data_IF_504936246525
#
_entry.id   IF_504936246525
#
_cell.length_a   1.000
_cell.length_b   1.000
_cell.length_c   1.000
_cell.angle_alpha   90.00
_cell.angle_beta   90.00
_cell.angle_gamma   90.00
#
_symmetry.space_group_name_H-M   'P 1'
#
loop_
_entity.id
_entity.type
_entity.pdbx_description
1 polymer ?
#
# COMPACT_ATOMS: atom_id res chain seq x y z
N UNK A 1 -8.55 -21.91 -12.63
CA UNK A 1 -10.05 -22.78 -13.13
C UNK A 1 -11.21 -22.08 -12.92
N UNK A 2 -12.18 -22.68 -13.72
CA UNK A 2 -13.80 -22.06 -13.69
C UNK A 2 -14.26 -22.67 -11.89
N UNK A 3 -13.68 -23.49 -10.97
CA UNK A 3 -14.24 -23.59 -10.21
C UNK A 3 -13.79 -22.16 -9.27
N UNK A 4 -12.75 -22.06 -9.43
CA UNK A 4 -11.62 -20.68 -8.89
C UNK A 4 -12.86 -19.49 -9.12
N UNK A 5 -12.42 -19.53 -10.22
CA UNK A 5 -13.43 -18.07 -10.39
C UNK A 5 -14.94 -17.88 -10.09
N UNK A 6 -15.52 -19.20 -10.45
CA UNK A 6 -16.74 -19.14 -9.61
C UNK A 6 -17.09 -18.88 -7.68
N UNK A 7 -16.02 -19.33 -7.30
CA UNK A 7 -15.94 -19.17 -5.88
C UNK A 7 -15.64 -17.61 -5.65
N UNK A 8 -14.65 -17.02 -6.73
CA UNK A 8 -14.95 -14.95 -6.73
C UNK A 8 -16.25 -14.13 -7.02
N UNK A 9 -16.97 -15.12 -7.88
CA UNK A 9 -18.65 -14.96 -7.85
C UNK A 9 -19.01 -14.69 -6.48
N UNK A 10 -18.55 -15.27 -5.87
CA UNK A 10 -19.67 -15.46 -4.25
C UNK A 10 -18.85 -14.72 -3.65
N UNK A 11 -17.40 -14.49 -3.96
CA UNK A 11 -17.06 -13.29 -2.93
C UNK A 11 -17.98 -11.90 -2.97
N UNK A 12 -18.06 -11.58 -4.47
CA UNK A 12 -18.24 -10.26 -4.72
C UNK A 12 -19.71 -9.99 -4.31
N UNK A 13 -20.72 -11.16 -4.23
CA UNK A 13 -21.86 -11.16 -3.78
C UNK A 13 -22.23 -11.08 -2.51
N UNK A 14 -20.48 -11.01 -1.99
CA UNK A 14 -20.74 -10.78 -0.38
C UNK A 14 -20.26 -9.33 -0.38
N UNK A 15 -19.99 -8.07 -1.22
CA UNK A 15 -19.31 -7.02 -1.01
C UNK A 15 -20.08 -6.05 -0.03
N UNK A 16 -21.43 -6.07 -0.30
CA UNK A 16 -22.36 -5.33 0.46
C UNK A 16 -22.34 -5.55 2.10
N UNK A 17 -21.94 -6.78 2.12
CA UNK A 17 -22.25 -7.16 4.00
C UNK A 17 -20.94 -6.86 3.88
N UNK A 18 -19.57 -7.01 3.56
CA UNK A 18 -18.47 -6.21 3.94
C UNK A 18 -18.06 -4.88 4.38
N UNK A 19 -18.91 -4.32 3.27
CA UNK A 19 -18.91 -3.17 3.54
C UNK A 19 -19.64 -2.46 4.67
N UNK A 20 -20.75 -3.06 5.19
CA UNK A 20 -22.05 -2.70 6.18
C UNK A 20 -21.21 -3.11 7.15
N UNK A 21 -20.34 -3.72 7.37
CA UNK A 21 -19.42 -4.39 8.57
C UNK A 21 -18.68 -3.30 8.60
N UNK A 22 -17.76 -2.93 7.65
CA UNK A 22 -16.86 -1.89 7.85
C UNK A 22 -17.07 -0.40 8.42
N UNK A 23 -18.16 -0.23 7.81
CA UNK A 23 -18.74 1.17 8.48
C UNK A 23 -19.72 1.17 9.20
N UNK A 24 -20.36 -0.53 10.02
CA UNK A 24 -20.50 -0.13 11.11
C UNK A 24 -19.51 -0.17 12.35
N UNK A 25 -18.46 -0.90 12.24
CA UNK A 25 -17.12 -0.72 13.02
C UNK A 25 -16.81 0.79 13.10
N UNK A 26 -16.34 1.41 11.92
CA UNK A 26 -15.72 3.05 11.70
C UNK A 26 -16.88 3.87 12.38
N UNK A 27 -18.50 4.04 12.30
CA UNK A 27 -19.37 4.00 13.07
C UNK A 27 -19.52 4.33 14.34
N UNK A 28 -18.74 3.04 15.09
CA UNK A 28 -18.27 2.43 16.65
C UNK A 28 -17.93 3.12 16.94
N UNK A 29 -15.89 4.23 16.15
CA UNK A 29 -15.58 4.76 16.12
C UNK A 29 -15.55 5.73 16.47
N UNK A 30 -16.68 6.36 15.65
CA UNK A 30 -16.64 7.85 15.67
C UNK A 30 -17.54 8.05 17.11
N UNK A 31 -18.21 7.06 17.40
CA UNK A 31 -19.04 7.47 19.05
C UNK A 31 -17.79 7.50 20.12
N UNK A 32 -16.80 7.10 19.65
CA UNK A 32 -16.03 6.89 20.63
C UNK A 32 -14.59 7.57 20.51
N UNK A 33 -14.75 8.64 19.85
CA UNK A 33 -13.71 9.75 19.46
C UNK A 33 -12.57 9.07 18.83
N UNK A 34 -12.66 7.90 17.96
CA UNK A 34 -11.23 7.01 17.50
C UNK A 34 -11.99 7.76 15.95
N UNK A 35 -11.40 8.60 15.34
CA UNK A 35 -11.83 9.18 14.01
C UNK A 35 -10.58 9.35 13.11
N UNK A 36 -10.81 8.65 12.11
CA UNK A 36 -9.47 9.15 11.44
C UNK A 36 -8.45 10.66 11.04
N UNK A 37 -7.48 11.10 10.18
CA UNK A 37 -7.33 12.24 10.17
C UNK A 37 -7.95 12.42 8.91
N UNK A 38 -8.46 13.58 8.69
CA UNK A 38 -9.29 14.04 7.48
C UNK A 38 -8.42 13.92 6.12
N UNK A 39 -7.16 14.03 6.23
CA UNK A 39 -6.20 13.86 4.94
C UNK A 39 -6.04 12.69 4.60
N UNK A 40 -6.62 11.55 5.29
CA UNK A 40 -6.44 10.24 5.08
C UNK A 40 -7.83 9.75 4.62
N UNK A 41 -8.68 10.71 5.35
CA UNK A 41 -10.40 10.26 4.77
C UNK A 41 -10.45 11.18 3.44
N UNK A 42 -9.64 12.07 3.21
CA UNK A 42 -10.01 12.91 1.96
C UNK A 42 -9.33 11.61 0.52
N UNK A 43 -7.99 11.12 0.70
CA UNK A 43 -7.29 10.10 -0.40
C UNK A 43 -8.47 8.96 -0.11
N UNK A 44 -9.04 8.25 0.60
CA UNK A 44 -9.70 7.04 0.38
C UNK A 44 -10.95 7.27 0.12
N UNK A 45 -12.00 8.98 0.15
CA UNK A 45 -12.55 9.35 -0.85
C UNK A 45 -12.70 9.11 -2.21
N UNK A 46 -10.83 9.71 -2.35
CA UNK A 46 -10.68 10.20 -3.60
C UNK A 46 -10.91 8.79 -4.25
N UNK A 47 -9.99 7.86 -3.62
CA UNK A 47 -9.71 6.42 -4.33
C UNK A 47 -11.16 5.46 -4.91
N UNK A 48 -12.15 5.92 -3.83
CA UNK A 48 -13.51 5.42 -3.84
C UNK A 48 -14.27 5.94 -4.90
N UNK A 49 -13.79 7.43 -5.20
CA UNK A 49 -14.77 8.31 -6.40
C UNK A 49 -14.60 8.01 -7.58
N UNK A 50 -12.87 7.62 -7.99
CA UNK A 50 -12.00 6.79 -8.61
C UNK A 50 -12.83 5.72 -9.38
N UNK A 51 -12.73 4.96 -8.39
CA UNK A 51 -13.11 3.47 -8.53
C UNK A 51 -14.39 3.53 -9.33
N UNK A 52 -15.34 4.23 -8.53
CA UNK A 52 -17.28 4.44 -9.14
C UNK A 52 -16.55 4.59 -10.50
N UNK A 53 -15.94 5.91 -11.01
CA UNK A 53 -16.05 6.42 -11.92
C UNK A 53 -15.19 5.72 -13.25
N UNK A 54 -14.61 4.69 -13.06
CA UNK A 54 -13.86 3.46 -13.55
C UNK A 54 -15.30 3.17 -14.55
N UNK A 55 -15.60 3.14 -16.30
CA UNK A 55 -16.56 2.16 -16.48
C UNK A 55 -16.36 0.95 -16.61
N UNK A 56 -17.51 0.70 -16.25
CA UNK A 56 -17.49 -1.27 -15.66
C UNK A 56 -16.62 -2.03 -16.47
N UNK A 57 -16.82 -1.57 -17.92
CA UNK A 57 -15.51 -2.90 -18.60
C UNK A 57 -14.07 -3.11 -18.33
N UNK A 58 -13.89 -1.89 -17.39
CA UNK A 58 -12.24 -1.66 -16.83
C UNK A 58 -12.24 -2.12 -15.75
N UNK A 59 -13.45 -2.50 -14.97
CA UNK A 59 -13.59 -2.91 -13.24
C UNK A 59 -12.12 -4.04 -12.89
N UNK A 60 -11.44 -3.35 -12.56
CA UNK A 60 -9.99 -4.21 -11.96
C UNK A 60 -10.44 -5.35 -11.25
N UNK A 61 -11.91 -5.97 -10.71
CA UNK A 61 -12.48 -7.13 -10.16
C UNK A 61 -12.84 -7.99 -12.07
N UNK A 62 -12.59 -7.40 -12.55
CA UNK A 62 -13.07 -8.28 -14.11
C UNK A 62 -11.77 -8.94 -14.27
N UNK A 63 -10.47 -8.28 -13.85
CA UNK A 63 -9.20 -8.96 -14.41
C UNK A 63 -8.31 -10.32 -13.71
N UNK A 64 -9.21 -11.25 -14.13
CA UNK A 64 -8.80 -12.68 -13.40
C UNK A 64 -8.15 -13.44 -14.71
N UNK A 65 -6.97 -14.08 -14.76
CA UNK A 65 -6.17 -14.86 -15.08
C UNK A 65 -6.24 -16.27 -15.28
N UNK A 66 -7.41 -16.58 -16.36
CA UNK A 66 -7.71 -17.96 -16.33
C UNK A 66 -6.36 -18.67 -17.10
N UNK A 67 -6.95 -20.22 -16.90
CA UNK A 67 -5.97 -20.80 -17.10
C UNK A 67 -6.05 -21.54 -18.38
N UNK A 68 -4.89 -21.72 -19.25
CA UNK A 68 -4.99 -21.94 -20.88
C UNK A 68 -6.07 -23.05 -21.03
N UNK A 69 -6.25 -23.75 -20.44
CA UNK A 69 -7.46 -24.97 -20.83
C UNK A 69 -8.86 -24.28 -20.90
N UNK A 70 -9.32 -22.98 -20.63
CA UNK A 70 -10.67 -22.21 -20.14
C UNK A 70 -10.89 -21.71 -21.41
N UNK A 71 -12.06 -22.14 -21.38
CA UNK A 71 -12.32 -21.58 -23.39
C UNK A 71 -12.96 -19.98 -23.39
N UNK A 72 -12.80 -19.52 -24.11
CA UNK A 72 -13.30 -18.04 -24.57
C UNK A 72 -15.13 -17.77 -23.99
N UNK A 73 -15.68 -18.70 -24.31
CA UNK A 73 -17.17 -19.19 -24.14
C UNK A 73 -17.03 -19.11 -22.59
N UNK A 74 -16.39 -19.38 -21.88
CA UNK A 74 -16.51 -19.53 -20.21
C UNK A 74 -16.27 -18.49 -19.90
N UNK A 75 -15.01 -17.66 -20.11
CA UNK A 75 -14.58 -16.33 -19.81
C UNK A 75 -15.29 -15.03 -20.10
N UNK A 76 -16.04 -15.07 -21.25
CA UNK A 76 -17.02 -14.30 -21.67
C UNK A 76 -18.48 -14.42 -20.64
N UNK A 77 -18.65 -15.80 -20.16
CA UNK A 77 -20.26 -15.98 -19.58
C UNK A 77 -19.63 -15.55 -18.31
N UNK A 78 -18.00 -16.04 -17.52
CA UNK A 78 -18.06 -15.29 -16.37
C UNK A 78 -17.64 -13.91 -15.65
N UNK A 79 -17.00 -12.97 -16.91
CA UNK A 79 -17.30 -11.76 -17.05
C UNK A 79 -18.82 -11.23 -17.18
N UNK A 80 -19.53 -11.54 -17.69
CA UNK A 80 -20.86 -11.04 -17.93
C UNK A 80 -21.47 -11.38 -16.53
N UNK A 81 -21.55 -12.49 -16.05
CA UNK A 81 -21.94 -12.69 -14.74
C UNK A 81 -20.82 -11.68 -13.38
N UNK A 82 -19.56 -11.29 -13.44
CA UNK A 82 -19.05 -10.81 -12.63
C UNK A 82 -19.51 -9.23 -12.83
N UNK A 83 -19.68 -8.36 -14.09
CA UNK A 83 -20.50 -7.40 -14.46
C UNK A 83 -21.71 -7.30 -13.34
N UNK A 84 -22.51 -8.21 -13.52
CA UNK A 84 -23.84 -7.64 -13.06
C UNK A 84 -24.01 -7.71 -11.59
N UNK A 85 -22.96 -8.15 -11.06
CA UNK A 85 -22.81 -8.48 -9.84
C UNK A 85 -21.80 -7.31 -8.87
N UNK A 86 -20.99 -6.83 -9.72
CA UNK A 86 -20.50 -5.50 -9.62
C UNK A 86 -21.18 -4.62 -9.94
N UNK A 87 -21.80 -3.90 -10.85
CA UNK A 87 -23.01 -3.50 -11.33
C UNK A 87 -23.73 -3.21 -9.67
N UNK A 88 -24.60 -4.32 -9.61
CA UNK A 88 -26.17 -4.56 -8.66
C UNK A 88 -25.51 -4.59 -7.08
N UNK A 89 -24.57 -5.12 -6.67
CA UNK A 89 -24.18 -5.44 -5.56
C UNK A 89 -22.25 -4.55 -4.78
N UNK A 90 -21.59 -4.54 -5.19
CA UNK A 90 -19.96 -3.92 -5.28
C UNK A 90 -20.42 -2.16 -5.19
N UNK A 91 -20.79 -2.00 -6.37
CA UNK A 91 -20.56 -0.59 -6.69
C UNK A 91 -21.39 0.17 -6.06
N UNK A 92 -23.28 0.24 -5.69
CA UNK A 92 -23.69 0.23 -4.64
C UNK A 92 -23.59 0.57 -3.20
N UNK A 93 -22.71 -0.40 -2.69
CA UNK A 93 -22.09 -1.29 -1.66
C UNK A 93 -20.78 0.45 -1.08
N UNK A 94 -20.07 0.09 -2.13
CA UNK A 94 -18.92 1.16 -2.14
C UNK A 94 -19.73 2.50 -2.33
N UNK A 95 -20.78 2.80 -2.90
CA UNK A 95 -21.42 4.14 -3.14
C UNK A 95 -22.00 4.53 -1.74
N UNK A 96 -22.25 3.40 -1.04
CA UNK A 96 -22.90 3.99 0.37
C UNK A 96 -21.96 3.86 1.51
N UNK A 97 -20.46 3.18 1.57
CA UNK A 97 -19.54 3.86 2.53
C UNK A 97 -19.30 5.24 2.10
N UNK A 98 -19.07 5.08 0.57
CA UNK A 98 -17.93 6.30 0.33
C UNK A 98 -19.15 7.55 0.91
N UNK A 99 -20.41 7.61 0.97
CA UNK A 99 -21.71 8.81 1.27
C UNK A 99 -21.64 8.74 2.42
N UNK A 100 -21.20 7.99 3.70
CA UNK A 100 -20.80 7.83 4.89
C UNK A 100 -19.89 8.57 5.45
N UNK A 101 -18.63 8.22 4.71
CA UNK A 101 -17.19 9.31 4.67
C UNK A 101 -17.36 10.47 4.42
N UNK A 102 -18.10 10.87 3.47
CA UNK A 102 -18.28 12.45 3.15
C UNK A 102 -19.17 12.68 4.34
N UNK A 103 -19.80 12.50 4.63
CA UNK A 103 -21.22 12.49 5.43
C UNK A 103 -21.09 12.65 6.92
N UNK A 104 -20.69 11.90 7.16
CA UNK A 104 -20.47 11.32 8.84
C UNK A 104 -19.03 11.45 9.34
N UNK A 105 -18.13 11.17 8.87
CA UNK A 105 -16.47 11.14 8.89
C UNK A 105 -15.82 12.25 8.65
N UNK A 106 -16.03 12.72 7.54
CA UNK A 106 -15.28 13.54 6.97
C UNK A 106 -15.27 15.59 8.07
N UNK A 107 -16.54 15.53 7.98
CA UNK A 107 -16.75 16.53 9.13
C UNK A 107 -15.76 16.59 9.99
N UNK A 108 -15.77 15.63 10.89
CA UNK A 108 -14.63 14.82 12.48
C UNK A 108 -14.01 14.25 12.20
N UNK A 109 -13.30 14.54 11.20
CA UNK A 109 -11.48 13.78 10.78
C UNK A 109 -10.82 15.04 11.42
N UNK A 110 -9.65 14.13 12.15
CA UNK A 110 -8.80 15.05 12.43
C UNK A 110 -7.57 15.97 11.83
N UNK A 111 -7.53 17.13 12.22
CA UNK A 111 -6.47 18.26 11.33
C UNK A 111 -5.11 17.42 11.47
N UNK A 112 -4.24 17.57 10.90
CA UNK A 112 -3.00 17.38 10.51
C UNK A 112 -1.84 18.22 12.07
N UNK A 113 -2.22 18.86 13.01
CA UNK A 113 -1.60 19.08 13.91
C UNK A 113 -2.29 17.89 14.76
N UNK A 114 -3.35 17.41 14.98
CA UNK A 114 -3.53 15.94 15.90
C UNK A 114 -3.50 14.89 15.06
N UNK A 115 -2.90 14.53 14.26
CA UNK A 115 -2.05 13.64 12.94
C UNK A 115 -2.19 12.31 14.11
N UNK A 116 -1.18 12.54 15.40
CA UNK A 116 -1.05 11.18 16.29
C UNK A 116 -2.05 10.44 16.67
N UNK A 117 -1.93 9.15 17.13
CA UNK A 117 -2.80 8.65 17.82
C UNK A 117 -3.09 9.28 19.17
N UNK A 118 -2.14 10.09 19.89
CA UNK A 118 -2.30 10.52 21.30
C UNK A 118 -3.65 11.36 20.86
N UNK A 119 -3.75 11.60 19.64
CA UNK A 119 -5.82 12.30 19.96
C UNK A 119 -6.40 11.36 19.66
N UNK A 120 -6.67 10.32 19.38
CA UNK A 120 -7.69 9.00 19.76
C UNK A 120 -8.12 8.63 21.43
N UNK A 121 -9.34 8.13 21.39
CA UNK A 121 -9.41 7.59 23.17
C UNK A 121 -8.51 6.54 22.98
N UNK A 122 -7.76 6.12 23.86
CA UNK A 122 -6.93 5.55 24.92
C UNK A 122 -5.54 5.09 23.80
N UNK A 123 -5.65 6.66 23.07
CA UNK A 123 -4.44 6.66 22.21
C UNK A 123 -2.77 6.53 22.61
N UNK A 124 -2.67 7.50 23.89
CA UNK A 124 -1.38 7.43 24.74
C UNK A 124 -0.97 6.17 24.71
N UNK A 125 -2.01 5.41 25.72
CA UNK A 125 -1.56 3.86 26.27
C UNK A 125 -0.89 2.86 25.25
N UNK A 126 -2.21 3.46 23.81
CA UNK A 126 -1.84 2.13 22.61
C UNK A 126 0.20 2.53 22.16
N UNK A 127 -0.33 3.50 22.22
CA UNK A 127 1.47 4.18 21.57
C UNK A 127 2.43 3.68 22.40
N UNK A 128 1.80 3.56 23.49
CA UNK A 128 3.51 3.10 24.80
C UNK A 128 3.08 1.42 24.74
N UNK A 129 1.98 0.77 24.42
CA UNK A 129 2.19 -0.53 23.91
C UNK A 129 3.15 -0.88 22.60
N UNK A 130 2.40 -0.05 21.50
CA UNK A 130 3.08 -0.09 20.04
C UNK A 130 4.96 -0.38 20.54
N UNK A 131 5.67 1.18 21.06
CA UNK A 131 6.59 1.21 21.09
C UNK A 131 7.26 -0.32 21.80
N UNK A 132 7.03 -0.54 22.92
CA UNK A 132 7.37 -1.91 24.06
C UNK A 132 7.52 -2.96 23.06
N UNK A 133 6.22 -3.18 21.99
CA UNK A 133 6.32 -4.10 21.66
C UNK A 133 7.46 -3.93 20.10
N UNK A 134 7.69 -2.58 19.21
CA UNK A 134 8.71 -2.73 18.41
C UNK A 134 9.82 -2.24 18.76
N UNK A 135 10.31 -2.17 20.27
CA UNK A 135 11.46 -1.87 20.77
C UNK A 135 11.67 -3.21 21.27
N UNK A 136 11.10 -4.23 21.83
CA UNK A 136 11.49 -5.31 22.54
C UNK A 136 11.74 -4.88 23.95
N UNK A 137 11.70 -3.67 24.88
CA UNK A 137 11.94 -3.09 25.82
C UNK A 137 11.22 -2.63 26.45
N UNK A 138 10.39 -3.10 27.97
CA UNK A 138 9.80 -2.10 28.38
C UNK A 138 9.36 -1.04 29.33
N UNK A 139 10.84 -0.90 29.01
CA UNK A 139 10.60 0.74 29.88
C UNK A 139 11.30 1.84 29.22
N UNK A 140 11.05 1.43 27.57
CA UNK A 140 11.82 2.58 26.81
C UNK A 140 10.16 3.81 26.85
N UNK A 141 11.03 5.01 26.82
CA UNK A 141 10.04 5.87 26.99
C UNK A 141 10.05 6.66 25.49
N UNK A 142 9.27 7.13 25.43
CA UNK A 142 8.97 8.09 23.65
C UNK A 142 9.62 8.83 24.00
N UNK A 143 10.17 9.75 25.40
CA UNK A 143 11.54 10.65 25.00
C UNK A 143 12.32 10.13 24.36
N UNK A 144 12.91 8.95 24.80
CA UNK A 144 14.22 8.19 25.00
C UNK A 144 14.13 8.05 23.61
N UNK A 145 13.26 7.24 22.78
CA UNK A 145 13.56 6.72 21.25
C UNK A 145 13.37 7.79 20.60
N UNK A 146 12.52 9.41 20.79
CA UNK A 146 12.39 10.67 20.22
C UNK A 146 14.01 10.70 19.63
N UNK A 147 14.49 11.14 21.20
CA UNK A 147 16.15 12.10 21.47
C UNK A 147 16.83 10.93 20.11
N UNK A 148 16.79 9.54 20.36
CA UNK A 148 17.83 8.65 19.50
C UNK A 148 17.75 8.82 18.04
N UNK A 149 16.10 9.13 17.77
CA UNK A 149 15.70 9.41 16.19
C UNK A 149 16.45 11.02 15.76
N UNK A 150 16.83 12.05 16.83
CA UNK A 150 17.19 13.17 16.45
C UNK A 150 18.60 12.97 16.05
N UNK A 151 19.44 12.21 17.06
CA UNK A 151 20.61 11.93 17.00
C UNK A 151 21.37 11.24 15.93
N UNK A 152 20.33 10.15 15.58
CA UNK A 152 20.54 9.58 14.10
C UNK A 152 20.00 10.71 12.43
N UNK A 153 19.52 11.06 13.14
CA UNK A 153 19.22 12.54 11.94
C UNK A 153 20.28 13.01 11.71
N UNK A 154 21.34 13.28 12.87
CA UNK A 154 22.94 14.50 12.89
C UNK A 154 23.25 13.64 12.13
N UNK A 155 23.93 12.16 12.86
CA UNK A 155 24.35 11.39 12.18
C UNK A 155 24.32 11.27 10.63
N UNK A 156 23.04 10.75 10.37
CA UNK A 156 23.57 10.37 8.78
C UNK A 156 23.29 11.40 8.21
N UNK A 157 22.80 12.94 8.34
CA UNK A 157 23.07 14.15 7.68
C UNK A 157 24.97 14.24 7.16
N UNK A 158 25.77 13.79 8.39
CA UNK A 158 27.20 14.30 8.35
C UNK A 158 27.41 13.14 7.24
N UNK A 159 26.78 11.76 7.48
CA UNK A 159 27.56 10.40 6.81
C UNK A 159 27.09 10.96 5.11
N UNK A 160 25.96 11.09 5.06
CA UNK A 160 25.30 11.47 3.90
C UNK A 160 25.70 12.63 2.89
N UNK A 161 26.44 13.89 3.56
CA UNK A 161 27.26 14.96 3.08
C UNK A 161 28.39 14.08 2.90
N UNK A 162 28.93 13.43 3.43
CA UNK A 162 30.24 12.90 2.46
C UNK A 162 30.39 11.89 1.54
N UNK A 163 29.05 11.31 1.90
CA UNK A 163 28.91 10.35 0.79
C UNK A 163 28.53 11.18 -0.77
N UNK A 164 27.78 11.94 -0.17
CA UNK A 164 27.08 12.44 -1.19
C UNK A 164 28.00 13.81 -2.54
N UNK A 165 29.47 14.13 -1.57
CA UNK A 165 30.35 15.01 -2.21
C UNK A 165 31.35 13.90 -3.29
N UNK A 166 31.02 12.72 -3.09
CA UNK A 166 31.44 11.90 -4.41
C UNK A 166 30.96 11.83 -5.54
N UNK A 167 29.60 11.89 -5.02
CA UNK A 167 28.50 12.48 -6.43
C UNK A 167 28.28 13.65 -6.95
N UNK A 168 28.67 14.11 -6.48
CA UNK A 168 28.26 15.69 -6.39
C UNK A 168 29.23 16.83 -5.66
N UNK A 169 30.69 17.10 -6.28
CA UNK A 169 31.93 17.43 -6.02
C UNK A 169 31.56 18.92 -5.19
N UNK A 170 30.19 19.34 -5.92
CA UNK A 170 30.23 21.32 -5.88
C UNK A 170 28.67 21.23 -4.72
N UNK A 171 28.31 19.87 -4.25
CA UNK A 171 27.65 20.57 -3.26
C UNK A 171 28.45 20.76 -1.77
N UNK A 172 27.71 21.85 -1.36
CA UNK A 172 28.07 22.82 -0.35
C UNK A 172 27.36 21.63 1.04
N UNK A 173 26.24 21.44 1.43
CA UNK A 173 25.59 20.93 2.17
C UNK A 173 24.77 20.05 2.06
N UNK A 174 24.29 18.39 2.97
CA UNK A 174 23.46 17.60 2.92
C UNK A 174 22.02 17.87 1.43
N UNK A 175 21.72 19.34 1.93
CA UNK A 175 20.64 19.79 1.60
C UNK A 175 20.98 19.63 -0.14
N UNK A 176 21.80 20.15 -0.14
CA UNK A 176 21.90 20.53 -1.68
C UNK A 176 22.46 19.20 -2.20
N UNK A 177 22.71 18.29 -1.96
CA UNK A 177 23.08 16.88 -2.27
C UNK A 177 21.31 16.78 -2.47
N UNK A 178 20.46 16.56 -1.56
CA UNK A 178 18.94 15.78 -1.77
C UNK A 178 18.56 16.35 -3.23
N UNK A 179 18.64 18.02 -2.50
CA UNK A 179 18.52 18.60 -3.82
C UNK A 179 18.96 18.33 -5.86
N UNK A 180 20.12 17.98 -5.59
CA UNK A 180 20.67 17.55 -6.59
C UNK A 180 20.22 16.12 -7.48
N UNK A 181 20.36 14.99 -6.02
CA UNK A 181 19.49 13.68 -6.36
C UNK A 181 17.91 13.75 -6.98
N UNK A 182 17.20 14.76 -6.38
CA UNK A 182 15.90 15.07 -6.72
C UNK A 182 15.89 16.10 -8.24
N UNK A 183 16.76 16.59 -8.41
CA UNK A 183 16.05 17.31 -10.24
C UNK A 183 17.45 16.93 -11.01
N UNK A 184 18.66 16.29 -10.88
CA UNK A 184 19.22 15.84 -11.92
C UNK A 184 19.02 14.58 -12.65
N UNK A 185 18.71 14.79 -14.52
CA UNK A 185 18.30 14.08 -15.09
C UNK A 185 18.69 12.53 -15.08
N UNK A 186 20.23 12.34 -14.75
CA UNK A 186 20.96 11.13 -14.97
C UNK A 186 20.28 10.47 -13.94
N UNK A 187 19.50 10.93 -12.62
CA UNK A 187 18.82 10.17 -11.64
C UNK A 187 17.78 9.45 -11.62
N UNK A 188 16.98 10.12 -12.64
CA UNK A 188 15.98 9.85 -12.61
C UNK A 188 15.18 8.75 -14.05
N UNK A 189 14.25 8.21 -13.69
CA UNK A 189 14.19 7.09 -14.94
C UNK A 189 13.24 7.62 -16.41
N UNK A 190 13.48 7.23 -17.24
CA UNK A 190 13.10 7.95 -18.30
C UNK A 190 11.82 7.28 -19.21
N UNK A 191 11.33 6.19 -17.88
CA UNK A 191 9.91 5.49 -17.97
C UNK A 191 9.62 4.46 -17.28
N UNK A 192 8.34 4.27 -17.25
CA UNK A 192 8.01 3.23 -15.99
C UNK A 192 8.56 2.04 -16.49
N UNK A 193 8.52 1.54 -17.39
CA UNK A 193 9.14 -0.21 -17.98
C UNK A 193 10.81 -0.12 -17.91
N UNK A 194 11.40 1.18 -17.75
CA UNK A 194 13.05 1.08 -17.81
C UNK A 194 13.11 1.29 -15.97
N UNK A 195 11.86 1.62 -15.22
CA UNK A 195 11.93 1.28 -13.49
C UNK A 195 11.72 -0.12 -13.29
N UNK A 196 10.57 -0.59 -13.88
CA UNK A 196 10.45 -2.24 -13.91
C UNK A 196 11.69 -2.80 -14.05
N UNK A 197 12.01 -2.48 -15.55
CA UNK A 197 13.30 -3.48 -15.61
C UNK A 197 14.70 -3.40 -14.68
N UNK A 198 14.73 -2.49 -14.31
CA UNK A 198 16.01 -1.81 -13.09
C UNK A 198 15.90 -2.68 -12.11
N UNK A 199 14.65 -2.78 -11.46
CA UNK A 199 13.84 -3.24 -10.23
C UNK A 199 14.07 -5.33 -10.54
N UNK A 200 13.47 -5.30 -11.72
CA UNK A 200 13.73 -7.46 -12.21
C UNK A 200 15.12 -7.17 -11.77
N UNK A 201 16.19 -6.70 -13.23
CA UNK A 201 17.56 -7.12 -13.09
C UNK A 201 18.36 -6.96 -11.23
N UNK A 202 17.49 -5.97 -10.55
CA UNK A 202 18.41 -5.73 -9.50
C UNK A 202 18.48 -7.06 -8.42
N UNK A 203 16.94 -7.85 -8.44
CA UNK A 203 16.53 -8.78 -8.17
C UNK A 203 17.28 -9.78 -8.04
N UNK A 204 17.22 -10.10 -9.56
CA UNK A 204 18.19 -10.96 -10.43
C UNK A 204 19.79 -11.51 -9.83
N UNK A 205 20.60 -10.02 -9.94
CA UNK A 205 21.39 -9.68 -9.33
C UNK A 205 22.04 -10.14 -7.84
N UNK A 206 20.49 -10.06 -6.75
CA UNK A 206 20.71 -10.15 -5.62
C UNK A 206 20.70 -11.61 -5.02
N UNK A 207 20.36 -12.24 -6.13
CA UNK A 207 20.12 -13.71 -6.04
C UNK A 207 21.64 -14.38 -6.22
N UNK A 208 22.56 -13.97 -7.37
CA UNK A 208 23.93 -14.61 -7.40
C UNK A 208 24.63 -14.91 -5.60
N UNK A 209 24.72 -13.99 -4.93
CA UNK A 209 25.64 -14.16 -3.74
C UNK A 209 24.33 -14.68 -2.54
N UNK A 210 23.42 -15.13 -2.48
CA UNK A 210 22.28 -15.37 -1.41
C UNK A 210 23.20 -16.97 -1.19
N UNK A 211 23.53 -18.12 -1.62
CA UNK A 211 24.08 -19.01 -1.25
C UNK A 211 25.66 -18.58 -0.17
N UNK A 212 25.92 -17.60 -0.61
CA UNK A 212 26.67 -16.98 0.73
C UNK A 212 26.42 -16.92 2.01
N UNK A 213 25.57 -16.38 2.12
CA UNK A 213 24.84 -15.41 3.43
C UNK A 213 23.41 -16.54 3.81
N UNK A 214 23.14 -16.41 2.99
CA UNK A 214 21.82 -17.65 3.68
C UNK A 214 21.52 -19.23 3.61
N UNK A 215 21.20 -20.01 4.96
CA UNK A 215 21.49 -21.26 4.78
C UNK A 215 19.91 -21.52 3.86
N UNK A 216 19.32 -21.23 4.16
CA UNK A 216 17.64 -21.48 3.54
C UNK A 216 17.16 -20.20 2.88
N UNK A 217 15.91 -21.03 1.64
CA UNK A 217 15.87 -20.05 0.84
C UNK A 217 14.78 -20.04 -0.01
N UNK A 218 14.02 -19.05 -0.01
CA UNK A 218 12.48 -18.80 -0.61
C UNK A 218 12.29 -20.32 -1.77
N UNK A 219 11.04 -20.56 -1.21
CA UNK A 219 10.49 -21.84 -2.12
C UNK A 219 10.31 -20.70 -3.73
N UNK A 220 9.58 -19.64 -3.74
CA UNK A 220 8.94 -18.81 -4.49
C UNK A 220 9.87 -17.39 -5.15
N UNK A 221 9.81 -17.57 -6.70
CA UNK A 221 10.59 -16.37 -6.92
C UNK A 221 9.95 -15.09 -6.50
N UNK A 222 10.53 -13.75 -6.71
CA UNK A 222 9.99 -12.76 -6.39
C UNK A 222 9.80 -11.71 -7.51
N UNK A 223 8.29 -11.94 -7.93
CA UNK A 223 7.78 -10.72 -9.41
C UNK A 223 7.88 -9.15 -9.02
N UNK A 224 8.20 -8.30 -9.85
CA UNK A 224 8.22 -7.14 -10.23
C UNK A 224 6.92 -6.53 -10.72
N UNK A 225 5.80 -6.18 -10.16
CA UNK A 225 5.23 -5.20 -10.99
C UNK A 225 5.07 -4.02 -10.80
N UNK A 226 4.00 -3.15 -11.29
CA UNK A 226 3.49 -1.84 -10.99
C UNK A 226 2.45 -2.16 -9.93
N UNK A 227 1.89 -0.70 -9.53
CA UNK A 227 1.02 -0.74 -8.51
C UNK A 227 -0.18 -0.93 -8.90
N UNK A 228 -1.61 -1.52 -8.52
CA UNK A 228 -2.86 -1.39 -9.42
C UNK A 228 -3.04 -0.04 -9.35
N UNK A 229 -3.76 0.31 -10.81
CA UNK A 229 -4.20 1.37 -11.01
C UNK A 229 -4.96 2.32 -9.71
N UNK A 230 -5.92 0.99 -9.75
CA UNK A 230 -7.00 1.79 -8.48
C UNK A 230 -6.25 2.52 -7.30
N UNK A 231 -4.87 1.74 -6.95
CA UNK A 231 -4.08 2.48 -5.94
C UNK A 231 -2.78 3.40 -5.91
N UNK A 232 -2.74 3.38 -7.28
CA UNK A 232 -1.32 3.85 -7.96
C UNK A 232 -1.01 5.23 -7.36
N UNK A 233 -2.02 6.29 -7.24
CA UNK A 233 -1.68 7.85 -6.86
C UNK A 233 -1.46 7.64 -5.87
N UNK A 234 -1.74 6.55 -4.67
CA UNK A 234 -1.64 6.65 -3.08
C UNK A 234 -0.56 5.74 -2.65
N UNK A 235 -0.33 4.47 -3.65
CA UNK A 235 0.60 3.54 -3.12
C UNK A 235 2.02 4.08 -2.29
N UNK A 236 2.63 3.65 -1.31
CA UNK A 236 3.59 3.97 -0.91
C UNK A 236 4.87 3.66 -2.62
N UNK A 237 6.04 4.28 -2.46
CA UNK A 237 6.93 4.14 -3.55
C UNK A 237 6.84 2.71 -4.24
N UNK A 238 6.85 2.07 -3.10
CA UNK A 238 7.43 0.33 -2.93
C UNK A 238 7.27 -0.21 -1.92
N UNK A 239 6.57 -1.37 -2.40
CA UNK A 239 5.83 -2.32 -0.95
C UNK A 239 6.30 -3.98 -1.71
N UNK A 240 6.17 -5.01 -0.63
CA UNK A 240 6.25 -5.99 -0.82
C UNK A 240 5.16 -7.14 -0.02
N UNK A 241 4.92 -8.06 -0.85
CA UNK A 241 4.20 -9.27 -0.74
C UNK A 241 4.32 -10.55 -0.61
N UNK A 242 4.04 -10.93 0.26
CA UNK A 242 5.13 -12.13 0.61
C UNK A 242 4.21 -13.20 0.09
N UNK A 243 4.94 -14.57 -0.29
CA UNK A 243 4.09 -14.86 -1.48
C UNK A 243 3.42 -16.25 -0.37
N UNK A 244 2.69 -16.79 -0.71
CA UNK A 244 1.82 -18.07 -0.14
C UNK A 244 2.83 -19.18 0.37
N UNK A 245 2.58 -19.44 1.73
CA UNK A 245 3.31 -20.58 2.25
C UNK A 245 3.26 -21.85 1.33
N UNK A 246 1.82 -22.37 0.69
CA UNK A 246 1.97 -23.28 -0.29
C UNK A 246 2.62 -23.43 -1.88
N UNK A 247 3.44 -21.88 -2.05
CA UNK A 247 3.48 -21.87 -3.04
C UNK A 247 3.06 -21.18 -4.29
N UNK A 248 1.65 -21.19 -3.95
CA UNK A 248 0.58 -21.24 -5.45
C UNK A 248 0.58 -19.69 -6.05
N UNK A 249 1.19 -18.40 -4.98
CA UNK A 249 1.59 -17.30 -5.32
C UNK A 249 2.98 -16.60 -5.00
N UNK A 250 3.47 -16.35 -6.30
CA UNK A 250 4.92 -16.20 -5.92
C UNK A 250 5.14 -14.60 -5.06
N UNK A 251 6.05 -14.38 -4.26
CA UNK A 251 6.52 -13.47 -3.68
C UNK A 251 6.42 -11.72 -4.52
N UNK A 252 5.72 -10.64 -4.28
CA UNK A 252 5.97 -9.67 -5.54
C UNK A 252 6.10 -8.62 -4.64
N UNK A 253 7.00 -7.21 -5.37
CA UNK A 253 7.61 -5.84 -5.11
C UNK A 253 7.14 -5.78 -6.34
N UNK A 254 6.05 -4.67 -5.69
CA UNK A 254 5.36 -3.52 -6.17
C UNK A 254 5.78 -1.98 -6.01
N UNK A 255 5.99 -1.97 -7.39
CA UNK A 255 6.40 -0.26 -7.72
C UNK A 255 5.67 0.75 -7.97
N UNK A 256 4.92 1.81 -6.87
CA UNK A 256 3.79 2.58 -6.78
C UNK A 256 4.31 3.35 -7.33
#
# INVERSE_FOLDING_TARGET
>A
DVESADLLLKRLELYDRLFTQIAQVQKEGLLNNRVATKRNLLRTIDQLENYLNTPLEKDTLLLVNFSTDVGEPEISNWKEKAKKIIETNVRPAVLTYLDQLKEEHLPKGRTDEKSGILWIEGGEETYLRALRRYTGHKNTTVKEVHNIGISEIERLKTEFFEIGKNVFSDANSPEEVIYKMQTEPAMRYESKEQMLQIAEDTIERSYKPLNKWFTVFPKSPCKVLPAPPESEQHAPPAYYVAPLPDGSRDGTYFLX
#
